data_IF_860933327230
#
_entry.id   IF_860933327230
#
_cell.length_a   1.000
_cell.length_b   1.000
_cell.length_c   1.000
_cell.angle_alpha   90.00
_cell.angle_beta   90.00
_cell.angle_gamma   90.00
#
_symmetry.space_group_name_H-M   'P 1'
#
loop_
_entity.id
_entity.type
_entity.pdbx_description
1 polymer ?
#
# COMPACT_ATOMS: atom_id res chain seq x y z
N UNK A 1 -4.06 20.25 -16.11
CA UNK A 1 -3.21 19.04 -15.47
C UNK A 1 -4.54 18.21 -15.19
N UNK A 2 -5.79 18.32 -15.00
CA UNK A 2 -6.07 17.28 -14.97
C UNK A 2 -6.72 16.22 -15.99
N UNK A 3 -6.60 16.85 -17.07
CA UNK A 3 -6.46 16.63 -18.44
C UNK A 3 -6.05 15.53 -18.88
N UNK A 4 -4.14 15.18 -17.93
CA UNK A 4 -3.41 14.32 -18.93
C UNK A 4 -3.44 13.30 -18.00
N UNK A 5 -3.69 12.36 -17.31
CA UNK A 5 -4.27 11.24 -16.40
C UNK A 5 -5.43 10.35 -17.09
N UNK A 6 -4.80 9.36 -17.13
CA UNK A 6 -6.15 8.12 -17.75
C UNK A 6 -5.46 6.91 -17.48
N UNK A 7 -6.64 6.40 -16.42
CA UNK A 7 -6.60 4.75 -15.89
C UNK A 7 -7.69 5.00 -15.07
N UNK A 8 -7.18 3.88 -13.35
CA UNK A 8 -8.24 3.49 -12.36
C UNK A 8 -7.57 3.71 -11.47
N UNK A 9 -8.06 5.00 -10.25
CA UNK A 9 -7.43 4.93 -9.01
C UNK A 9 -8.58 4.25 -8.41
N UNK A 10 -8.07 3.59 -7.29
CA UNK A 10 -8.32 2.86 -6.39
C UNK A 10 -8.16 3.45 -4.98
N UNK A 11 -8.84 4.25 -4.29
CA UNK A 11 -8.72 4.35 -2.77
C UNK A 11 -9.03 3.84 -2.21
N UNK A 12 -8.72 3.12 -1.02
CA UNK A 12 -8.39 1.99 0.21
C UNK A 12 -8.24 2.48 1.36
N UNK A 13 -9.31 2.81 2.06
CA UNK A 13 -9.29 3.08 3.62
C UNK A 13 -9.52 1.60 4.08
N UNK A 14 -7.92 1.28 4.90
CA UNK A 14 -7.93 0.41 5.40
C UNK A 14 -8.49 0.48 6.97
N UNK A 15 -9.39 -0.59 7.43
CA UNK A 15 -9.49 -1.05 8.99
C UNK A 15 -8.22 -1.49 9.69
N UNK A 16 -8.28 -1.22 11.32
CA UNK A 16 -7.67 -2.35 12.11
C UNK A 16 -6.09 -2.38 11.61
N UNK A 17 -5.39 -1.38 11.48
CA UNK A 17 -4.03 -1.41 11.27
C UNK A 17 -3.52 -1.35 12.54
N UNK A 18 -3.49 -1.02 13.32
CA UNK A 18 -2.84 -0.99 14.62
C UNK A 18 -2.59 -2.42 14.88
N UNK A 19 -3.66 -3.32 14.69
CA UNK A 19 -3.08 -4.91 15.09
C UNK A 19 -3.22 -5.29 13.51
N UNK A 20 -2.72 -5.39 12.53
CA UNK A 20 -2.53 -6.30 11.38
C UNK A 20 -3.39 -6.92 10.54
N UNK A 21 -4.39 -7.02 11.11
CA UNK A 21 -5.68 -7.87 10.60
C UNK A 21 -6.45 -7.15 9.21
N UNK A 22 -6.54 -5.89 9.18
CA UNK A 22 -7.76 -5.55 8.89
C UNK A 22 -7.48 -5.71 7.06
N UNK A 23 -6.23 -5.67 6.57
CA UNK A 23 -5.38 -5.63 5.05
C UNK A 23 -5.98 -7.31 5.15
N UNK A 24 -6.37 -8.02 5.66
CA UNK A 24 -5.84 -9.49 5.58
C UNK A 24 -7.40 -9.98 5.64
N UNK A 25 -8.48 -9.00 6.72
CA UNK A 25 -9.51 -9.10 6.47
C UNK A 25 -10.37 -8.70 5.41
N UNK A 26 -10.15 -7.48 4.65
CA UNK A 26 -10.11 -6.97 3.33
C UNK A 26 -10.42 -7.93 2.20
N UNK A 27 -9.05 -9.08 2.02
CA UNK A 27 -9.44 -9.35 0.95
C UNK A 27 -10.19 -10.44 1.15
N UNK A 28 -10.56 -11.34 2.50
CA UNK A 28 -11.13 -12.20 2.72
C UNK A 28 -12.34 -11.69 2.13
N UNK A 29 -12.73 -10.34 2.49
CA UNK A 29 -14.29 -9.62 2.04
C UNK A 29 -14.36 -9.51 0.46
N UNK A 30 -12.99 -9.90 -0.62
CA UNK A 30 -13.15 -9.89 -1.11
C UNK A 30 -12.77 -8.62 -2.34
N UNK A 31 -11.93 -7.84 -1.99
CA UNK A 31 -11.54 -6.40 -2.17
C UNK A 31 -11.13 -6.69 -3.53
N UNK A 32 -10.16 -7.57 -4.59
CA UNK A 32 -10.01 -7.54 -5.79
C UNK A 32 -11.10 -7.78 -6.54
N UNK A 33 -12.01 -9.18 -6.27
CA UNK A 33 -13.26 -9.42 -6.55
C UNK A 33 -14.16 -8.38 -6.94
N UNK A 34 -14.23 -7.07 -5.78
CA UNK A 34 -15.30 -6.24 -5.68
C UNK A 34 -14.76 -5.00 -6.76
N UNK A 35 -13.46 -4.82 -6.81
CA UNK A 35 -12.97 -3.11 -7.45
C UNK A 35 -11.84 -3.67 -8.20
N UNK A 36 -11.24 -4.96 -8.85
CA UNK A 36 -10.13 -4.83 -9.20
C UNK A 36 -9.29 -5.00 -8.33
N UNK A 37 -8.19 -5.50 -9.30
CA UNK A 37 -6.79 -5.62 -8.66
C UNK A 37 -5.98 -4.95 -9.41
N UNK A 38 -5.82 -3.56 -8.51
CA UNK A 38 -4.74 -2.52 -9.47
C UNK A 38 -3.11 -2.93 -9.92
N UNK A 39 -2.58 -2.21 -10.33
CA UNK A 39 -0.91 -2.49 -11.50
C UNK A 39 -0.03 -2.26 -9.94
N UNK A 40 -0.36 -1.06 -9.35
CA UNK A 40 0.80 -0.79 -8.42
C UNK A 40 -0.25 -0.42 -7.04
N UNK A 41 0.00 -0.86 -5.78
CA UNK A 41 -0.31 -0.14 -5.00
C UNK A 41 0.76 0.52 -4.41
N UNK A 42 -0.17 1.57 -3.28
CA UNK A 42 1.21 2.51 -3.08
C UNK A 42 0.46 3.00 -1.59
N UNK A 43 1.22 3.23 -0.54
CA UNK A 43 1.16 3.18 0.60
C UNK A 43 2.01 4.62 1.94
N UNK A 44 1.83 5.04 2.43
CA UNK A 44 2.74 5.52 3.05
C UNK A 44 2.11 6.08 4.92
N UNK A 45 3.18 6.27 5.76
CA UNK A 45 2.98 6.38 7.19
C UNK A 45 3.80 7.74 7.55
N UNK A 46 2.66 8.78 8.37
CA UNK A 46 3.38 9.90 8.80
C UNK A 46 4.35 9.56 9.94
N UNK A 47 5.57 9.88 9.81
CA UNK A 47 6.65 9.68 10.76
C UNK A 47 7.18 10.76 11.52
N UNK A 48 7.74 10.96 12.12
CA UNK A 48 8.43 12.11 12.92
C UNK A 48 10.11 12.21 12.29
N UNK A 49 10.27 12.47 11.36
CA UNK A 49 11.16 12.15 10.08
C UNK A 49 11.22 13.79 9.74
N UNK A 50 12.70 14.33 9.36
CA UNK A 50 12.84 15.35 8.90
C UNK A 50 12.03 15.67 7.79
N UNK A 51 11.38 16.82 7.44
CA UNK A 51 10.91 17.47 6.27
C UNK A 51 11.33 17.10 4.96
N UNK A 52 10.63 16.56 3.98
CA UNK A 52 11.25 16.03 2.65
C UNK A 52 11.81 14.79 2.90
N UNK A 53 11.59 13.72 4.25
CA UNK A 53 12.48 12.92 3.72
C UNK A 53 10.97 11.78 3.34
N UNK A 54 11.35 10.70 2.28
CA UNK A 54 10.45 9.80 1.81
C UNK A 54 11.37 8.33 2.33
N UNK A 55 11.23 7.77 3.35
CA UNK A 55 11.75 6.38 3.90
C UNK A 55 10.91 5.37 3.20
N UNK A 56 11.89 4.59 2.10
CA UNK A 56 11.16 3.40 1.85
C UNK A 56 12.26 2.16 2.41
N UNK A 57 11.47 1.08 2.46
CA UNK A 57 12.47 -0.60 1.88
C UNK A 57 13.61 -0.69 1.32
N UNK A 58 14.51 -0.95 1.17
CA UNK A 58 15.09 -1.43 -0.05
C UNK A 58 14.66 -2.86 -0.48
N UNK A 59 14.00 -3.13 -1.57
CA UNK A 59 13.82 -4.69 -2.04
C UNK A 59 14.26 -5.48 -0.98
N UNK A 60 13.29 -6.35 -0.76
CA UNK A 60 14.06 -7.41 0.62
C UNK A 60 15.27 -8.19 -0.15
N UNK A 61 16.40 -8.35 0.55
CA UNK A 61 17.44 -8.89 -0.23
C UNK A 61 17.08 -10.56 -0.38
N UNK A 62 17.71 -10.92 -1.21
CA UNK A 62 17.73 -12.69 -1.43
C UNK A 62 17.08 -13.23 -0.40
N UNK A 63 16.53 -14.06 -0.17
CA UNK A 63 15.73 -15.06 0.91
C UNK A 63 16.89 -15.54 1.71
N UNK A 64 17.91 -15.60 1.44
CA UNK A 64 18.93 -16.41 2.51
C UNK A 64 20.17 -15.01 2.79
N UNK A 65 19.79 -14.20 2.85
CA UNK A 65 20.83 -12.99 2.74
C UNK A 65 20.69 -12.90 5.03
N UNK A 66 21.72 -13.24 5.41
CA UNK A 66 21.75 -12.92 7.05
C UNK A 66 20.79 -11.83 7.59
N UNK A 67 20.54 -12.03 8.35
CA UNK A 67 20.06 -10.84 9.46
C UNK A 67 21.04 -10.29 9.87
#
# INVERSE_FOLDING_TARGET
LADDWRGTLVVVGQPAEETLDGAEGMLRDGLYERFGRPSVVLAQHAAPLLSGTVAHAAPPGPPDAPM
#
